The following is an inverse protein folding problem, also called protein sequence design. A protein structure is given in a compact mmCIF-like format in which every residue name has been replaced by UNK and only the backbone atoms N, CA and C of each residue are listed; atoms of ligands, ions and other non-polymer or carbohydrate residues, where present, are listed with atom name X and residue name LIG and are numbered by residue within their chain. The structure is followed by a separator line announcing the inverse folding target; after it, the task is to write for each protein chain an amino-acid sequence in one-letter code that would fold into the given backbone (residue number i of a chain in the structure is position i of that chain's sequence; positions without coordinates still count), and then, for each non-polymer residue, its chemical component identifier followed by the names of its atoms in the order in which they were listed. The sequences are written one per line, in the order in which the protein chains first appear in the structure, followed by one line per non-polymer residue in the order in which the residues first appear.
data_IF_390783450282
#
_entry.id   IF_390783450282
#
_cell.length_a   1.000
_cell.length_b   1.000
_cell.length_c   1.000
_cell.angle_alpha   90.00
_cell.angle_beta   90.00
_cell.angle_gamma   90.00
#
_symmetry.space_group_name_H-M   'P 1'
#
loop_
_entity.id
_entity.type
_entity.pdbx_description
1 polymer ?
#
# COMPACT_ATOMS: atom_id res chain seq x y z
N UNK A 1 3.70 0.01 12.30
CA UNK A 1 4.05 -0.51 10.57
C UNK A 1 2.95 -0.39 9.89
N UNK A 2 1.92 -0.02 9.08
CA UNK A 2 1.20 0.22 8.55
C UNK A 2 1.60 -1.26 7.57
N UNK A 3 0.62 -2.23 8.24
CA UNK A 3 1.07 -4.04 7.92
C UNK A 3 -0.92 -4.27 7.44
N UNK A 4 -1.78 -3.77 7.19
CA UNK A 4 -2.84 -4.21 7.36
C UNK A 4 -3.87 -2.85 6.93
N UNK A 5 -4.96 -2.94 6.29
CA UNK A 5 -5.79 -1.68 6.03
C UNK A 5 -6.92 -2.64 5.59
N UNK A 6 -8.11 -1.30 5.19
CA UNK A 6 -9.74 -1.31 4.51
C UNK A 6 -9.74 -0.79 3.37
N UNK A 7 -10.06 -1.30 2.68
CA UNK A 7 -10.52 0.00 1.54
C UNK A 7 -12.33 -0.75 0.94
N UNK A 8 -13.55 0.14 1.07
CA UNK A 8 -14.55 -0.27 1.37
C UNK A 8 -15.43 0.93 0.89
N UNK A 9 -15.20 2.34 0.58
CA UNK A 9 -15.71 3.21 0.13
C UNK A 9 -16.62 2.96 -0.99
N UNK A 10 -17.71 3.32 -1.12
CA UNK A 10 -17.88 3.66 -2.76
C UNK A 10 -17.58 4.30 -3.70
N UNK A 11 -17.40 3.37 -4.74
CA UNK A 11 -16.87 4.62 -6.31
C UNK A 11 -17.00 5.83 -6.40
N UNK A 12 -18.35 6.38 -5.77
CA UNK A 12 -19.08 7.64 -6.23
C UNK A 12 -18.11 8.49 -5.48
N UNK A 13 -17.93 8.06 -3.97
CA UNK A 13 -17.30 8.82 -2.77
C UNK A 13 -15.64 8.92 -2.95
N UNK A 14 -14.95 7.42 -3.37
CA UNK A 14 -13.64 8.08 -4.12
C UNK A 14 -13.53 9.03 -5.32
N UNK A 15 -13.92 8.61 -6.70
CA UNK A 15 -14.13 9.75 -7.37
C UNK A 15 -14.32 11.38 -6.87
N UNK A 16 -15.90 11.17 -5.99
CA UNK A 16 -15.77 13.00 -5.94
C UNK A 16 -14.47 13.29 -4.74
N UNK A 17 -13.67 12.17 -4.12
CA UNK A 17 -12.84 13.04 -3.04
C UNK A 17 -11.35 12.69 -3.97
N UNK A 18 -11.47 12.67 -5.15
CA UNK A 18 -9.68 12.00 -5.81
C UNK A 18 -9.42 12.22 -7.27
N UNK A 19 -10.80 12.64 -7.79
CA UNK A 19 -11.02 12.86 -9.32
C UNK A 19 -10.75 11.72 -9.85
N UNK A 20 -11.43 10.67 -9.82
CA UNK A 20 -11.57 9.51 -10.72
C UNK A 20 -12.13 9.75 -12.09
N UNK A 21 -11.86 9.20 -12.75
CA UNK A 21 -12.60 9.38 -14.24
C UNK A 21 -13.37 7.41 -14.12
N UNK A 22 -12.68 6.15 -14.11
CA UNK A 22 -13.19 5.46 -14.20
C UNK A 22 -12.78 4.33 -13.04
N UNK A 23 -13.66 4.26 -12.31
CA UNK A 23 -12.60 3.23 -10.90
C UNK A 23 -13.68 1.76 -10.96
N UNK A 24 -12.56 0.51 -10.68
CA UNK A 24 -13.69 -0.55 -10.45
C UNK A 24 -12.48 -1.28 -9.35
N UNK A 25 -12.93 -1.62 -8.08
CA UNK A 25 -12.37 -2.41 -7.55
C UNK A 25 -12.97 -3.30 -6.43
N UNK A 26 -12.45 -3.83 -5.88
CA UNK A 26 -13.47 -5.15 -4.99
C UNK A 26 -12.76 -4.63 -3.86
N UNK A 27 -14.28 -4.17 -2.91
CA UNK A 27 -14.19 -3.75 -1.30
C UNK A 27 -13.15 -4.82 -0.56
N UNK A 28 -12.30 -4.55 0.17
CA UNK A 28 -11.61 -5.45 1.04
C UNK A 28 -11.45 -4.81 2.37
N UNK A 29 -11.72 -5.63 3.63
CA UNK A 29 -11.95 -5.38 5.12
C UNK A 29 -10.87 -5.62 5.73
N UNK A 30 -9.62 -6.31 5.25
CA UNK A 30 -8.51 -7.02 5.63
C UNK A 30 -7.45 -6.68 4.52
N UNK A 31 -7.03 -6.03 3.78
CA UNK A 31 -6.18 -5.99 3.15
C UNK A 31 -4.95 -6.56 3.78
N UNK A 32 -4.14 -7.28 3.15
CA UNK A 32 -2.67 -7.87 3.81
C UNK A 32 -2.03 -8.14 2.33
N UNK A 33 -0.28 -7.66 3.07
CA UNK A 33 0.76 -8.03 2.34
C UNK A 33 0.93 -9.37 1.34
N UNK A 34 1.13 -9.24 0.13
CA UNK A 34 1.08 -10.04 -0.81
C UNK A 34 -0.46 -10.18 -1.61
N UNK A 35 -1.33 -9.70 -1.72
CA UNK A 35 -2.60 -9.30 -2.09
C UNK A 35 -2.27 -8.56 -3.40
N UNK A 36 -2.94 -8.63 -4.42
CA UNK A 36 -2.85 -7.57 -5.42
C UNK A 36 -4.24 -6.95 -5.00
N UNK A 37 -3.89 -5.13 -5.07
CA UNK A 37 -4.94 -4.41 -4.51
C UNK A 37 -4.65 -3.48 -5.26
N UNK A 38 -6.01 -2.41 -5.11
CA UNK A 38 -6.05 -1.27 -6.08
C UNK A 38 -5.09 -0.08 -5.65
N UNK A 39 -4.05 0.74 -6.40
CA UNK A 39 -3.46 1.60 -6.35
C UNK A 39 -3.69 2.96 -7.49
N UNK A 40 -3.37 4.08 -6.83
CA UNK A 40 -3.50 5.52 -7.99
C UNK A 40 -1.61 5.51 -8.55
N UNK A 41 -1.56 5.33 -9.67
CA UNK A 41 -0.15 5.41 -10.13
C UNK A 41 -0.25 6.84 -11.00
N UNK A 42 1.17 7.06 -10.66
CA UNK A 42 1.61 8.96 -11.32
C UNK A 42 1.55 8.83 -12.51
N UNK A 43 1.81 7.87 -13.09
CA UNK A 43 1.39 7.78 -14.62
C UNK A 43 0.22 7.68 -14.88
N UNK A 44 -0.74 7.41 -14.53
CA UNK A 44 -2.37 7.22 -14.62
C UNK A 44 -3.10 7.58 -12.97
N UNK A 45 -3.35 8.78 -12.69
CA UNK A 45 -3.26 9.12 -11.29
C UNK A 45 -5.44 9.06 -11.30
N UNK A 46 -5.82 8.89 -12.31
CA UNK A 46 -7.76 8.95 -12.70
C UNK A 46 -7.81 7.72 -12.36
N UNK A 47 -7.29 6.79 -12.51
CA UNK A 47 -7.67 5.00 -12.87
C UNK A 47 -6.80 4.39 -11.79
N UNK A 48 -7.29 3.51 -10.98
CA UNK A 48 -7.21 2.77 -10.37
C UNK A 48 -6.28 1.25 -11.61
N UNK A 49 -5.10 1.04 -11.04
CA UNK A 49 -3.89 0.03 -11.32
C UNK A 49 -3.97 -1.30 -10.30
N UNK A 50 -3.60 -2.45 -10.30
CA UNK A 50 -3.93 -3.27 -9.43
C UNK A 50 -2.29 -3.50 -9.50
N UNK A 51 -1.75 -3.35 -8.17
CA UNK A 51 -0.45 -4.17 -7.76
C UNK A 51 -0.62 -4.97 -6.21
N UNK A 52 0.66 -5.75 -6.37
CA UNK A 52 0.94 -6.65 -5.65
C UNK A 52 1.45 -5.91 -4.52
N UNK A 53 1.01 -5.76 -2.72
CA UNK A 53 1.48 -5.45 -1.70
C UNK A 53 2.62 -6.10 -1.21
N UNK A 54 3.94 -5.72 -1.93
CA UNK A 54 5.25 -5.75 -1.25
C UNK A 54 6.04 -5.48 -2.76
N UNK A 55 7.10 -4.41 -2.31
CA UNK A 55 7.46 -3.97 -3.43
C UNK A 55 8.54 -4.97 -3.74
N UNK A 56 8.78 -5.27 -5.04
CA UNK A 56 9.57 -6.13 -6.00
C UNK A 56 10.55 -5.39 -6.66
N UNK A 57 11.84 -5.66 -6.52
CA UNK A 57 12.85 -4.36 -7.40
C UNK A 57 12.65 -4.69 -8.52
N UNK A 58 13.02 -4.37 -9.15
CA UNK A 58 13.39 -4.48 -11.26
C UNK A 58 14.31 -5.42 -11.39
N UNK A 59 15.25 -5.48 -10.50
CA UNK A 59 16.60 -6.25 -10.51
C UNK A 59 16.45 -7.62 -10.33
N UNK A 60 15.30 -8.02 -9.09
CA UNK A 60 15.37 -9.04 -8.79
C UNK A 60 15.59 -10.35 -9.35
N UNK A 61 15.80 -11.72 -9.09
CA UNK A 61 16.12 -12.85 -10.37
C UNK A 61 14.49 -12.96 -10.57
N UNK A 62 13.52 -13.10 -9.81
CA UNK A 62 12.08 -13.60 -9.65
C UNK A 62 11.18 -12.78 -8.33
N UNK A 63 10.00 -12.65 -8.61
CA UNK A 63 9.11 -11.80 -7.66
C UNK A 63 8.73 -12.21 -6.36
N UNK A 64 9.79 -14.07 -6.16
CA UNK A 64 9.81 -14.52 -5.09
C UNK A 64 11.47 -14.77 -4.43
N UNK A 65 12.35 -13.82 -5.27
CA UNK A 65 13.63 -14.46 -5.34
C UNK A 65 14.38 -13.22 -4.74
N UNK A 66 13.77 -12.11 -3.91
CA UNK A 66 14.78 -11.16 -3.49
C UNK A 66 13.65 -10.22 -2.58
N UNK A 67 13.76 -9.00 -1.58
CA UNK A 67 13.34 -8.49 -1.04
C UNK A 67 12.40 -8.24 -1.68
N UNK A 68 10.84 -8.22 -0.48
CA UNK A 68 9.51 -7.38 -0.65
C UNK A 68 8.84 -6.52 0.12
N UNK A 69 9.35 -5.76 0.38
CA UNK A 69 9.16 -4.87 1.76
C UNK A 69 7.64 -4.16 1.55
N UNK A 70 6.74 -4.14 2.61
CA UNK A 70 5.67 -3.55 2.38
C UNK A 70 5.69 -2.23 3.00
N UNK A 71 6.62 -1.97 3.41
CA UNK A 71 6.59 -0.47 4.03
C UNK A 71 7.93 0.07 3.34
N UNK A 72 8.27 1.40 3.38
CA UNK A 72 9.41 2.00 3.22
C UNK A 72 9.47 3.29 4.01
N UNK A 73 11.12 3.36 4.95
CA UNK A 73 10.70 4.23 5.90
C UNK A 73 11.36 5.70 4.74
N UNK A 74 10.56 6.69 5.33
CA UNK A 74 10.80 7.81 4.71
C UNK A 74 12.38 9.00 4.88
N UNK A 75 12.48 8.86 6.00
CA UNK A 75 14.19 8.73 6.40
C UNK A 75 15.07 8.37 5.65
N UNK A 76 14.90 7.51 4.78
CA UNK A 76 16.13 6.71 3.99
C UNK A 76 15.14 6.19 2.52
N UNK A 77 14.88 6.98 1.84
CA UNK A 77 14.26 7.06 0.57
C UNK A 77 14.99 6.81 -0.25
N UNK A 78 15.70 7.74 -0.07
CA UNK A 78 16.59 8.94 -1.31
C UNK A 78 18.29 7.81 -0.90
N UNK A 79 18.89 7.50 0.11
CA UNK A 79 19.76 6.34 0.05
C UNK A 79 19.58 4.90 0.25
N UNK A 80 18.31 4.68 0.27
CA UNK A 80 18.34 3.28 0.32
C UNK A 80 17.50 2.78 -1.78
N UNK A 81 18.99 1.82 -2.19
CA UNK A 81 18.90 1.68 -3.37
C UNK A 81 17.79 0.98 -3.49
N UNK A 82 17.05 0.15 -2.83
CA UNK A 82 15.47 -0.90 -2.60
C UNK A 82 14.13 0.92 -3.49
N UNK A 83 14.36 1.86 -2.87
CA UNK A 83 13.48 2.98 -2.89
C UNK A 83 13.80 4.08 -3.73
N UNK A 84 15.12 4.28 -3.62
CA UNK A 84 15.79 5.79 -4.43
C UNK A 84 15.09 5.89 -5.52
N UNK A 85 15.24 5.21 -7.07
CA UNK A 85 15.13 5.59 -7.84
C UNK A 85 12.85 5.38 -8.32
N UNK A 86 12.39 4.83 -7.32
CA UNK A 86 11.05 4.21 -7.45
C UNK A 86 10.39 5.53 -6.23
N UNK A 87 10.94 6.02 -5.40
CA UNK A 87 10.74 8.01 -5.08
C UNK A 87 10.97 8.65 -5.74
N UNK A 88 12.06 8.67 -7.16
CA UNK A 88 12.37 9.67 -7.74
C UNK A 88 11.02 9.52 -9.08
N UNK A 89 10.63 8.42 -9.40
CA UNK A 89 10.02 8.33 -10.84
C UNK A 89 8.77 7.55 -10.69
N UNK A 90 8.80 6.67 -9.99
CA UNK A 90 7.28 5.78 -9.66
C UNK A 90 6.86 5.97 -8.28
N UNK A 91 5.70 6.78 -8.16
CA UNK A 91 5.08 7.39 -6.84
C UNK A 91 4.02 6.80 -6.89
N UNK A 92 3.05 6.54 -6.06
CA UNK A 92 0.84 6.05 -6.13
C UNK A 92 0.88 6.44 -4.64
N UNK A 93 -0.28 6.33 -4.76
CA UNK A 93 -1.23 6.65 -3.84
C UNK A 93 -2.68 5.27 -3.55
N UNK A 94 -2.06 4.94 -1.94
CA UNK A 94 -2.82 3.56 -1.75
C UNK A 94 -4.11 4.34 -1.28
N UNK A 95 -4.95 4.55 -1.66
CA UNK A 95 -6.37 4.27 -1.12
C UNK A 95 -7.09 3.25 0.08
N UNK A 96 -7.81 4.52 1.29
CA UNK A 96 -8.10 3.29 2.56
C UNK A 96 -8.83 3.69 3.09
N UNK A 97 -10.27 3.36 3.92
CA UNK A 97 -10.98 3.90 4.93
C UNK A 97 -10.44 4.05 6.08
N UNK A 98 -9.40 3.33 6.76
CA UNK A 98 -8.44 3.16 7.27
C UNK A 98 -7.80 2.29 7.92
N UNK A 99 -6.82 2.22 8.49
CA UNK A 99 -5.66 1.08 8.63
C UNK A 99 -5.56 0.13 10.40
N UNK A 100 -4.88 -0.76 10.20
CA UNK A 100 -4.65 -1.65 12.05
C UNK A 100 -3.55 -1.44 12.43
N UNK A 101 -3.96 -1.08 13.40
CA UNK A 101 -2.21 -1.16 14.62
C UNK A 101 -2.61 -2.17 15.81
N UNK A 102 -1.43 -2.94 16.53
CA UNK A 102 -1.70 -3.74 17.50
C UNK A 102 -1.00 -3.06 18.79
N UNK A 103 -1.89 -2.77 19.89
CA UNK A 103 -1.60 -2.44 20.67
C UNK A 103 -1.21 -3.62 21.96
N UNK A 104 0.47 -4.02 22.68
CA UNK A 104 0.13 -4.93 24.07
C UNK A 104 -0.90 -4.46 24.71
N UNK A 105 -1.26 -5.70 25.27
CA UNK A 105 -2.26 -5.34 26.54
C UNK A 105 -1.74 -6.78 26.97
N UNK A 106 -2.06 -6.45 28.69
CA UNK A 106 -1.64 -7.50 29.78
C UNK A 106 -2.48 -9.19 28.99
N UNK A 107 -3.23 -9.32 28.34
CA UNK A 107 -3.30 -10.67 27.62
C UNK A 107 -3.00 -10.88 26.29
N UNK A 108 -2.50 -10.22 25.65
CA UNK A 108 -1.93 -10.06 24.26
C UNK A 108 -1.90 -8.69 23.46
N UNK A 109 -2.35 -9.18 22.16
CA UNK A 109 -2.24 -7.64 21.34
C UNK A 109 -3.43 -7.73 20.56
N UNK A 110 -3.89 -6.49 21.54
CA UNK A 110 -5.42 -5.94 20.57
C UNK A 110 -5.15 -5.01 19.27
N UNK A 111 -6.04 -5.46 18.34
CA UNK A 111 -5.71 -4.94 17.20
C UNK A 111 -7.16 -3.57 17.32
N UNK A 112 -6.78 -2.07 16.78
CA UNK A 112 -7.38 -1.07 16.62
C UNK A 112 -7.36 -1.21 15.29
N UNK A 113 -8.71 -0.65 14.92
CA UNK A 113 -8.84 0.11 13.25
C UNK A 113 -8.56 1.72 13.51
N UNK A 114 -7.93 2.72 13.09
CA UNK A 114 -7.79 3.70 12.83
C UNK A 114 -8.38 4.36 11.58
N UNK A 115 -8.89 5.35 11.79
CA UNK A 115 -9.56 6.28 10.42
C UNK A 115 -9.60 8.06 10.59
N UNK A 116 -10.17 8.16 9.75
CA UNK A 116 -10.23 10.01 9.67
C UNK A 116 -11.98 9.98 10.63
N UNK A 117 -11.52 11.17 11.56
CA UNK A 117 -12.88 11.10 12.24
C UNK A 117 -13.98 12.38 11.23
N UNK A 118 -13.60 12.63 10.34
CA UNK A 118 -14.58 13.36 9.02
C UNK A 118 -14.93 11.81 8.10
N UNK A 119 -14.57 11.05 8.60
CA UNK A 119 -14.77 9.12 7.54
C UNK A 119 -14.35 9.51 6.26
N UNK A 120 -13.50 10.32 5.96
CA UNK A 120 -13.25 10.63 4.50
C UNK A 120 -12.38 9.38 4.57
N UNK A 121 -12.17 8.46 3.20
CA UNK A 121 -11.38 7.89 2.42
C UNK A 121 -9.71 8.45 3.24
N UNK A 122 -9.02 7.92 3.30
CA UNK A 122 -7.55 8.25 3.42
C UNK A 122 -6.67 7.96 2.41
N UNK A 123 -5.77 8.84 1.85
CA UNK A 123 -4.59 8.16 0.73
C UNK A 123 -2.76 8.20 1.52
N UNK A 124 -2.53 6.92 1.52
CA UNK A 124 -1.03 6.75 1.85
C UNK A 124 -0.10 6.26 0.68
N UNK A 125 0.50 7.56 0.93
CA UNK A 125 2.15 7.36 0.07
C UNK A 125 2.65 6.07 0.07
N UNK A 126 2.78 6.29 -1.22
CA UNK A 126 3.75 4.47 -1.49
C UNK A 126 4.33 4.84 -2.96
N UNK A 127 5.33 3.91 -3.42
CA UNK A 127 6.28 3.71 -4.22
C UNK A 127 6.41 2.49 -5.15
N UNK A 128 5.99 2.39 -6.34
CA UNK A 128 5.83 0.94 -6.84
C UNK A 128 6.71 0.80 -8.04
N UNK A 129 6.70 -0.39 -8.44
CA UNK A 129 7.58 -1.32 -8.90
C UNK A 129 7.09 -1.86 -10.11
N UNK A 130 7.69 -2.24 -11.61
CA UNK A 130 7.40 -3.37 -12.51
C UNK A 130 8.63 -4.40 -12.21
N UNK A 131 8.44 -5.27 -11.92
CA UNK A 131 9.75 -6.59 -12.36
C UNK A 131 8.90 -7.13 -13.39
N UNK A 132 9.83 -7.46 -14.64
CA UNK A 132 9.59 -8.17 -15.95
C UNK A 132 10.54 -9.07 -16.09
N UNK A 133 10.07 -10.40 -16.04
CA UNK A 133 11.13 -11.38 -16.43
C UNK A 133 12.11 -11.07 -17.61
N UNK A 134 13.68 -11.24 -17.26
CA UNK A 134 14.44 -11.35 -18.29
C UNK A 134 13.99 -13.04 -19.51
N UNK A 135 13.73 -11.98 -20.89
CA UNK A 135 13.66 -12.79 -22.01
C UNK A 135 15.42 -13.88 -22.18
N UNK A 136 15.11 -15.01 -22.04
CA UNK A 136 16.19 -16.08 -22.06
C UNK A 136 15.94 -16.16 -23.37
N UNK A 137 17.09 -15.76 -24.24
CA UNK A 137 17.39 -16.02 -25.53
C UNK A 137 17.36 -17.46 -25.59
N UNK A 138 16.35 -18.24 -25.95
CA UNK A 138 16.33 -19.27 -26.33
C UNK A 138 17.26 -19.92 -27.48
N UNK A 139 18.40 -20.36 -27.01
CA UNK A 139 19.31 -21.07 -28.80
C UNK A 139 18.62 -21.91 -29.57
N UNK A 140 18.96 -21.82 -30.68
CA UNK A 140 17.82 -23.33 -31.46
C UNK A 140 18.28 -24.24 -31.05
N UNK A 141 19.05 -24.87 -30.27
CA UNK A 141 18.98 -26.23 -29.83
C UNK A 141 17.64 -26.91 -29.24
N UNK A 142 16.67 -25.88 -28.15
CA UNK A 142 15.87 -26.79 -27.16
C UNK A 142 14.68 -26.98 -27.59
N UNK A 143 14.27 -27.24 -29.23
CA UNK A 143 13.59 -27.69 -29.88
C UNK A 143 12.50 -28.89 -29.39
N UNK A 144 14.05 -29.84 -28.73
CA UNK A 144 13.30 -31.15 -28.37
C UNK A 144 13.14 -31.65 -27.08
N UNK A 145 11.21 -31.46 -26.95
CA UNK A 145 10.59 -32.33 -26.11
C UNK A 145 10.32 -31.16 -24.71
N UNK A 146 10.10 -29.45 -24.72
CA UNK A 146 9.95 -29.21 -23.58
C UNK A 146 8.63 -28.55 -23.79
N UNK A 147 7.35 -28.45 -23.58
CA UNK A 147 6.05 -28.06 -23.71
C UNK A 147 6.52 -26.57 -23.17
N UNK A 148 5.71 -25.55 -23.75
CA UNK A 148 5.45 -23.84 -23.58
C UNK A 148 5.87 -24.19 -22.18
N UNK A 149 7.21 -23.33 -21.74
CA UNK A 149 7.02 -22.30 -20.13
C UNK A 149 6.33 -21.32 -20.61
N UNK A 150 5.34 -21.10 -19.78
CA UNK A 150 4.33 -20.38 -19.48
C UNK A 150 5.87 -18.97 -19.02
N UNK A 151 5.84 -18.36 -19.98
CA UNK A 151 6.60 -16.94 -20.00
C UNK A 151 6.16 -16.27 -18.40
N UNK A 152 6.50 -15.89 -17.77
CA UNK A 152 6.83 -15.20 -16.37
C UNK A 152 5.94 -14.07 -16.68
N UNK A 153 4.78 -13.57 -16.58
CA UNK A 153 4.18 -12.43 -16.86
C UNK A 153 4.50 -11.36 -16.04
N UNK A 154 4.86 -9.86 -16.36
CA UNK A 154 5.65 -9.09 -15.53
C UNK A 154 4.44 -8.74 -14.24
N UNK A 155 5.19 -8.35 -13.00
CA UNK A 155 4.50 -7.79 -11.84
C UNK A 155 4.66 -6.88 -11.40
N UNK A 156 3.65 -5.78 -11.30
CA UNK A 156 3.59 -4.66 -10.60
C UNK A 156 3.36 -5.06 -8.98
N UNK A 157 4.23 -4.25 -8.57
CA UNK A 157 4.01 -4.18 -6.89
C UNK A 157 4.51 -2.71 -6.43
N UNK A 158 3.91 -2.65 -5.19
CA UNK A 158 3.93 -1.52 -4.45
C UNK A 158 4.25 -1.68 -2.69
N UNK A 159 4.80 -0.56 -2.20
CA UNK A 159 5.23 -0.66 -0.84
C UNK A 159 4.51 1.07 -0.17
N UNK A 160 3.93 1.21 0.99
CA UNK A 160 3.54 2.41 1.63
C UNK A 160 4.60 3.05 2.83
N UNK A 161 4.72 4.24 2.17
CA UNK A 161 5.76 4.96 3.05
C UNK A 161 5.31 5.42 4.23
N UNK A 162 6.43 5.25 5.17
CA UNK A 162 6.12 4.92 6.73
C UNK A 162 7.06 6.17 7.17
N UNK A 163 6.64 7.03 8.18
CA UNK A 163 6.88 7.96 8.93
C UNK A 163 6.97 7.71 10.60
N UNK A 164 7.60 8.91 10.98
CA UNK A 164 7.11 8.90 12.97
C UNK A 164 5.80 8.78 12.79
N UNK A 165 5.18 8.58 14.01
CA UNK A 165 4.02 8.75 14.85
C UNK A 165 3.66 10.42 14.77
N UNK A 166 2.58 11.04 14.69
CA UNK A 166 1.92 12.43 15.28
C UNK A 166 1.72 11.68 16.91
N UNK A 167 1.61 12.50 17.58
CA UNK A 167 0.76 12.73 18.96
C UNK A 167 -0.28 11.65 19.33
N UNK A 168 -1.28 11.22 18.32
CA UNK A 168 -2.22 10.47 18.28
C UNK A 168 -1.92 8.93 18.22
N UNK A 169 -1.42 8.40 17.13
CA UNK A 169 -0.85 7.64 17.01
C UNK A 169 0.71 6.71 17.52
N UNK A 170 1.33 7.89 18.07
CA UNK A 170 2.24 7.31 19.16
C UNK A 170 1.70 6.27 20.38
N UNK A 171 0.57 6.35 20.83
CA UNK A 171 -0.13 5.50 21.48
C UNK A 171 -0.33 4.48 21.19
N UNK A 172 -0.59 3.77 19.67
CA UNK A 172 -0.46 2.89 19.44
C UNK A 172 0.67 1.89 18.73
N UNK A 173 1.66 3.02 17.85
CA UNK A 173 2.86 2.39 17.12
C UNK A 173 3.67 3.88 17.49
N UNK A 174 4.70 3.18 16.92
CA UNK A 174 5.97 3.58 17.12
C UNK A 174 6.23 4.41 15.73
N UNK A 175 5.41 4.14 14.86
CA UNK A 175 5.38 4.31 13.15
C UNK A 175 3.96 4.38 12.67
N UNK A 176 4.21 5.10 11.74
CA UNK A 176 2.67 5.57 10.96
C UNK A 176 2.91 5.42 9.20
N UNK A 177 2.16 5.08 8.34
CA UNK A 177 2.03 5.66 7.00
C UNK A 177 1.95 7.10 7.09
N UNK A 178 2.68 7.61 5.97
CA UNK A 178 2.86 9.06 5.62
C UNK A 178 1.33 9.08 4.53
N UNK A 179 0.06 9.90 5.73
CA UNK A 179 -1.19 10.05 5.26
C UNK A 179 -1.80 11.58 4.85
N UNK A 180 -1.78 11.65 3.55
CA UNK A 180 -1.84 12.66 2.93
C UNK A 180 -3.89 12.89 2.45
N UNK A 181 -4.00 14.14 2.26
CA UNK A 181 -4.93 14.49 1.93
C UNK A 181 -4.94 14.92 -0.02
N UNK A 182 -6.38 14.95 -0.46
CA UNK A 182 -6.26 14.96 -2.24
C UNK A 182 -5.23 15.93 -2.54
N UNK A 183 -5.50 17.15 -2.02
CA UNK A 183 -4.05 17.88 -2.92
C UNK A 183 -2.61 17.75 -2.71
N UNK A 184 -2.53 16.90 -0.85
CA UNK A 184 -0.97 16.52 -0.91
C UNK A 184 -1.01 15.45 -1.90
N UNK A 185 -2.34 14.77 -1.56
CA UNK A 185 -1.58 13.20 -2.89
C UNK A 185 -1.55 13.41 -4.45
N UNK A 186 -2.42 14.55 -5.06
CA UNK A 186 -1.64 14.68 -6.45
C UNK A 186 -0.30 15.53 -6.47
N UNK A 187 -0.08 16.31 -5.45
CA UNK A 187 1.58 16.75 -5.37
C UNK A 187 2.32 15.81 -4.95
N UNK A 188 1.87 14.60 -4.22
CA UNK A 188 3.29 13.12 -4.25
C UNK A 188 3.17 12.79 -5.33
N UNK A 189 2.56 12.61 -5.85
CA UNK A 189 2.69 11.98 -7.40
C UNK A 189 3.07 12.73 -8.32
N UNK A 190 3.38 14.47 -8.67
CA UNK A 190 3.80 15.56 -9.49
C UNK A 190 4.61 16.02 -9.49
N UNK A 191 4.94 16.19 -7.65
CA UNK A 191 6.02 17.00 -7.49
C UNK A 191 7.67 16.35 -7.95
N UNK A 192 8.71 17.53 -8.53
CA UNK A 192 9.73 16.81 -8.59
C UNK A 192 10.45 16.61 -7.30
N UNK A 193 10.30 17.98 -6.01
CA UNK A 193 10.97 17.05 -4.89
C UNK A 193 9.49 16.94 -3.76
N UNK A 194 8.94 16.11 -3.36
CA UNK A 194 7.45 16.14 -2.43
C UNK A 194 8.12 15.92 -1.13
N UNK A 195 9.23 15.88 -0.76
CA UNK A 195 9.95 15.83 0.95
C UNK A 195 9.60 16.23 2.54
N UNK A 196 8.89 17.64 1.27
CA UNK A 196 8.24 18.53 3.00
C UNK A 196 6.20 17.45 3.20
N UNK A 197 6.38 16.60 1.86
CA UNK A 197 4.97 15.85 2.36
C UNK A 197 5.63 14.56 3.19
N UNK A 198 6.69 14.28 3.81
CA UNK A 198 6.67 12.87 4.49
C UNK A 198 6.79 12.90 5.86
N UNK A 199 6.20 14.29 6.17
CA UNK A 199 5.94 13.86 7.68
C UNK A 199 4.78 13.34 8.40
N UNK A 200 4.47 13.37 9.64
CA UNK A 200 3.47 13.14 10.54
C UNK A 200 2.33 13.58 9.98
N UNK A 201 1.20 12.93 9.51
CA UNK A 201 0.35 13.54 9.31
C UNK A 201 -0.33 14.41 10.39
N UNK A 202 -1.19 15.64 9.84
CA UNK A 202 -2.01 16.83 10.53
C UNK A 202 -3.45 16.55 11.07
N UNK A 203 -3.81 15.09 9.68
CA UNK A 203 -5.29 15.10 9.96
C UNK A 203 -5.50 14.46 11.31
N UNK A 204 -6.81 14.92 11.92
CA UNK A 204 -7.28 14.18 12.77
C UNK A 204 -7.96 12.62 12.65
N UNK A 205 -7.52 11.71 13.38
CA UNK A 205 -8.06 10.43 13.40
C UNK A 205 -8.77 9.79 14.78
N UNK A 206 -9.32 8.92 14.37
CA UNK A 206 -9.95 7.82 15.61
C UNK A 206 -9.49 6.64 15.81
N UNK A 207 -9.59 6.25 16.69
CA UNK A 207 -9.39 4.94 16.64
C UNK A 207 -10.50 3.63 17.72
N UNK A 208 -10.86 2.06 17.54
CA UNK A 208 -11.33 1.29 18.39
C UNK A 208 -10.71 0.04 17.89
N UNK A 209 -11.09 -0.62 19.44
CA UNK A 209 -10.75 -1.76 19.17
C UNK A 209 -11.52 -2.46 18.33
N UNK A 210 -11.05 -3.94 17.52
CA UNK A 210 -12.04 -4.17 16.56
C UNK A 210 -11.48 -5.80 16.90
N UNK A 211 -12.10 -6.91 16.55
CA UNK A 211 -12.13 -8.30 16.52
C UNK A 211 -10.67 -8.93 16.05
N UNK A 212 -10.56 -9.81 17.39
CA UNK A 212 -8.94 -10.73 16.35
C UNK A 212 -9.26 -11.27 15.70
N UNK A 213 -10.34 -11.51 15.25
CA UNK A 213 -10.60 -12.21 13.77
C UNK A 213 -9.33 -11.42 12.33
N UNK A 214 -9.40 -10.34 12.47
CA UNK A 214 -8.83 -9.33 11.84
C UNK A 214 -6.94 -10.20 12.01
N UNK A 215 -6.80 -10.59 12.46
CA UNK A 215 -5.00 -11.47 12.92
C UNK A 215 -5.29 -12.63 11.35
N UNK A 216 -6.23 -13.04 11.26
CA UNK A 216 -6.39 -14.21 10.06
C UNK A 216 -6.68 -13.17 8.55
N UNK A 217 -5.33 -13.32 7.35
CA UNK A 217 -6.08 -12.36 6.54
C UNK A 217 -7.10 -13.25 5.28
N UNK A 218 -7.53 -14.12 5.43
CA UNK A 218 -8.29 -15.12 5.24
C UNK A 218 -9.91 -14.72 5.39
N UNK A 219 -9.88 -14.04 6.36
CA UNK A 219 -10.74 -12.94 6.89
C UNK A 219 -11.17 -11.85 5.97
N UNK A 220 -12.04 -11.89 5.79
CA UNK A 220 -12.49 -10.01 4.54
C UNK A 220 -14.11 -9.95 4.52
N UNK A 221 -14.50 -9.27 6.15
CA UNK A 221 -16.10 -8.93 5.85
C UNK A 221 -16.22 -7.88 6.81
N UNK A 222 -17.16 -6.73 6.37
CA UNK A 222 -17.29 -5.58 7.17
C UNK A 222 -17.44 -5.62 8.71
N UNK A 223 -17.39 -6.60 9.21
CA UNK A 223 -17.42 -6.65 10.60
C UNK A 223 -16.43 -6.48 11.82
N UNK A 224 -14.69 -6.57 10.30
CA UNK A 224 -13.75 -6.16 11.12
C UNK A 224 -13.12 -5.10 11.27
N UNK A 225 -14.12 -4.46 11.13
CA UNK A 225 -14.41 -2.41 11.14
C UNK A 225 -15.16 -2.45 12.32
N UNK A 226 -16.09 -3.29 12.44
CA UNK A 226 -16.89 -3.10 13.60
C UNK A 226 -16.13 -2.60 15.34
N UNK A 227 -16.51 -1.87 16.09
CA UNK A 227 -16.08 -1.62 17.41
C UNK A 227 -16.40 -2.83 18.03
N UNK A 228 -15.40 -3.49 18.69
CA UNK A 228 -15.70 -4.47 19.84
C UNK A 228 -16.42 -3.84 21.25
N UNK A 229 -17.27 -4.62 21.98
CA UNK A 229 -17.69 -4.53 23.37
C UNK A 229 -16.36 -4.17 24.49
#
# INVERSE_FOLDING_TARGET
MCGRYALFSDLDELAAEFDLDDASYEATYNAAPSEDLPVLLDEDPTEFSTARWGLVPSWSEGPKDGPDPINARAESLTENRLFAEAYEQRRCLVPANGFYEWTETGDGKQPYFVSRTDGKPLLLAGLWETWTPEQKQTGLGEFAGGGPSREAEPVQSFTVVTTEPNDFLADYHHRMAVVLDAEAGERWLSAEDPSDLLEPSTIDFEAWPVSEAVNNPANDRPELVEPVA
#
